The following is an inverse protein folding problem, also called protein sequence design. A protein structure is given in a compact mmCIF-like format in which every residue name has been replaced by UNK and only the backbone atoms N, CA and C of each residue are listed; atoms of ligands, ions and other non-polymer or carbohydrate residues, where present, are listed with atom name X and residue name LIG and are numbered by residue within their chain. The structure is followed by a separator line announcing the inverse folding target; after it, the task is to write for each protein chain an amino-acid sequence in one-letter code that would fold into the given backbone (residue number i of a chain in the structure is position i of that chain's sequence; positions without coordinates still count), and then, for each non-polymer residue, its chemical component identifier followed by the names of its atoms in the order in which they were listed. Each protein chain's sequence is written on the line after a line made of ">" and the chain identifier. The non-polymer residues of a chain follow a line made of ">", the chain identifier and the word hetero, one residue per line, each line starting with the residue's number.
data_IF_880492969424
#
_entry.id   IF_880492969424
#
_cell.length_a   1.000
_cell.length_b   1.000
_cell.length_c   1.000
_cell.angle_alpha   90.00
_cell.angle_beta   90.00
_cell.angle_gamma   90.00
#
_symmetry.space_group_name_H-M   'P 1'
#
loop_
_entity.id
_entity.type
_entity.pdbx_description
1 polymer ?
#
# COMPACT_ATOMS: atom_id res chain seq x y z
N UNK A 1 -7.75 2.80 -3.35
CA UNK A 1 -7.43 0.98 -2.93
C UNK A 1 -8.67 0.60 -3.81
N UNK A 2 -8.22 -1.09 -4.24
CA UNK A 2 -8.95 -2.45 -4.77
C UNK A 2 -8.69 -3.66 -4.50
N UNK A 3 -9.50 -3.92 -3.58
CA UNK A 3 -9.35 -5.67 -3.86
C UNK A 3 -8.66 -6.18 -4.98
N UNK A 4 -7.60 -7.19 -4.72
CA UNK A 4 -7.45 -8.21 -5.91
C UNK A 4 -7.97 -9.20 -5.63
N UNK A 5 -7.63 -10.18 -4.70
CA UNK A 5 -8.18 -11.63 -4.33
C UNK A 5 -8.62 -11.30 -2.87
N UNK A 6 -8.44 -12.48 -1.78
CA UNK A 6 -8.45 -12.68 -0.61
C UNK A 6 -7.95 -11.83 0.40
N UNK A 7 -5.90 -12.26 -0.05
CA UNK A 7 -5.26 -11.58 1.13
C UNK A 7 -4.67 -10.46 0.12
N UNK A 8 -4.72 -10.09 -0.90
CA UNK A 8 -4.17 -9.00 -1.64
C UNK A 8 -5.50 -7.70 -1.55
N UNK A 9 -4.46 -6.26 -1.80
CA UNK A 9 -4.86 -5.17 -2.23
C UNK A 9 -4.02 -4.31 -2.97
N UNK A 10 -4.42 -3.71 -3.65
CA UNK A 10 -3.91 -2.56 -4.33
C UNK A 10 -3.81 -0.94 -4.09
N UNK A 11 -3.12 -0.32 -3.37
CA UNK A 11 -2.83 0.72 -3.29
C UNK A 11 -2.47 1.70 -4.08
N UNK A 12 -3.32 2.89 -4.35
CA UNK A 12 -2.38 3.68 -5.31
C UNK A 12 -2.44 5.29 -4.19
N UNK A 13 -0.92 5.70 -4.28
CA UNK A 13 -1.32 6.86 -3.56
C UNK A 13 -1.72 8.19 -4.19
N UNK A 14 -2.03 8.94 -3.85
CA UNK A 14 -2.68 10.44 -4.78
C UNK A 14 -1.43 10.92 -4.94
N UNK A 15 -0.24 10.80 -4.82
CA UNK A 15 0.70 11.82 -5.11
C UNK A 15 2.44 10.42 -5.41
N UNK A 16 2.87 10.31 -5.90
CA UNK A 16 4.24 9.80 -6.11
C UNK A 16 5.11 9.48 -4.91
N UNK A 17 5.20 8.30 -4.09
CA UNK A 17 5.83 7.89 -3.16
C UNK A 17 7.43 7.43 -3.50
N UNK A 18 8.31 7.63 -2.91
CA UNK A 18 9.90 6.92 -2.96
C UNK A 18 10.18 5.98 -2.39
N UNK A 19 11.16 5.36 -2.60
CA UNK A 19 11.36 3.94 -1.43
C UNK A 19 10.18 3.03 -1.23
N UNK A 20 9.33 2.94 -1.73
CA UNK A 20 8.17 1.55 -1.08
C UNK A 20 8.85 -0.02 -1.52
N UNK A 21 9.14 -0.03 -0.75
CA UNK A 21 10.11 -1.48 -1.10
C UNK A 21 9.14 -2.03 -0.36
N UNK A 22 9.39 -3.57 -1.33
CA UNK A 22 9.21 -4.93 -1.08
C UNK A 22 9.49 -5.95 0.23
N UNK A 23 8.38 -6.16 1.18
CA UNK A 23 9.06 -7.28 2.43
C UNK A 23 9.04 -5.89 3.50
N UNK A 24 8.69 -4.94 3.30
CA UNK A 24 7.98 -3.66 4.33
C UNK A 24 6.65 -3.65 4.74
N UNK A 25 6.55 -3.03 5.84
CA UNK A 25 4.92 -3.25 6.15
C UNK A 25 4.42 -1.79 5.96
N UNK A 26 3.11 -1.81 5.14
CA UNK A 26 2.17 -0.44 5.05
C UNK A 26 1.25 -0.94 6.23
N UNK A 27 0.84 0.45 7.16
CA UNK A 27 0.22 0.28 7.79
C UNK A 27 -0.98 1.63 7.43
N UNK A 28 -1.94 1.34 7.62
CA UNK A 28 -3.13 2.10 7.16
C UNK A 28 -3.93 2.86 8.59
N UNK A 29 -4.65 4.23 8.65
CA UNK A 29 -4.51 5.07 9.54
C UNK A 29 -6.07 5.81 9.19
N UNK A 30 -6.58 5.32 9.56
CA UNK A 30 -8.15 6.74 9.76
C UNK A 30 -7.96 7.65 10.81
N UNK A 31 -7.07 8.92 10.97
CA UNK A 31 -6.98 9.88 11.36
C UNK A 31 -5.73 9.31 12.65
N UNK A 32 -6.18 8.96 14.02
CA UNK A 32 -5.53 8.64 14.72
C UNK A 32 -5.57 6.98 15.16
N UNK A 33 -6.54 6.43 14.25
CA UNK A 33 -7.21 5.10 14.59
C UNK A 33 -6.26 4.22 13.49
N UNK A 34 -5.41 3.28 14.10
CA UNK A 34 -4.35 2.20 13.04
C UNK A 34 -5.63 1.28 13.01
N UNK A 35 -5.70 1.05 11.40
CA UNK A 35 -7.24 0.10 10.92
C UNK A 35 -6.41 -1.12 10.56
N UNK A 36 -4.75 -1.42 10.63
CA UNK A 36 -3.89 -2.30 10.49
C UNK A 36 -3.34 -2.34 9.21
N UNK A 37 -2.21 -3.66 8.78
CA UNK A 37 -1.73 -3.09 7.77
C UNK A 37 -1.41 -5.01 7.30
N UNK A 38 -0.19 -4.64 6.15
CA UNK A 38 0.15 -5.76 5.54
C UNK A 38 1.57 -5.83 5.31
N UNK A 39 2.14 -6.93 4.45
CA UNK A 39 3.77 -6.28 3.61
C UNK A 39 3.74 -6.55 2.60
N UNK A 40 3.82 -5.27 1.58
CA UNK A 40 4.75 -4.82 0.61
C UNK A 40 4.84 -5.94 -0.42
N UNK A 41 4.13 -6.45 -0.80
CA UNK A 41 4.67 -7.86 -1.61
C UNK A 41 5.10 -6.97 -3.13
N UNK A 42 4.60 -5.89 -4.00
CA UNK A 42 5.39 -4.94 -4.93
C UNK A 42 4.93 -3.71 -4.85
N UNK A 43 5.84 -3.06 -5.58
CA UNK A 43 5.95 -1.97 -5.87
C UNK A 43 5.14 -1.84 -7.23
N UNK A 44 4.78 -0.54 -7.58
CA UNK A 44 3.47 -0.38 -8.57
C UNK A 44 4.62 0.84 -8.98
N UNK A 45 4.87 0.95 -10.18
CA UNK A 45 5.68 1.20 -11.22
C UNK A 45 5.00 3.00 -11.17
N UNK A 46 5.70 4.08 -11.84
CA UNK A 46 4.93 5.74 -12.10
C UNK A 46 4.33 4.83 -13.33
N UNK A 47 2.99 5.93 -14.13
CA UNK A 47 2.56 5.60 -15.17
C UNK A 47 3.33 6.78 -15.94
N UNK A 48 4.05 6.99 -17.16
CA UNK A 48 4.30 7.57 -17.76
C UNK A 48 3.41 8.53 -18.62
#
# INVERSE_FOLDING_TARGET
>A
MKALDDDRIEVLFDEPVAAVTPGQSAVFYLGEVCLGGGVIEQRLPLQS
#
